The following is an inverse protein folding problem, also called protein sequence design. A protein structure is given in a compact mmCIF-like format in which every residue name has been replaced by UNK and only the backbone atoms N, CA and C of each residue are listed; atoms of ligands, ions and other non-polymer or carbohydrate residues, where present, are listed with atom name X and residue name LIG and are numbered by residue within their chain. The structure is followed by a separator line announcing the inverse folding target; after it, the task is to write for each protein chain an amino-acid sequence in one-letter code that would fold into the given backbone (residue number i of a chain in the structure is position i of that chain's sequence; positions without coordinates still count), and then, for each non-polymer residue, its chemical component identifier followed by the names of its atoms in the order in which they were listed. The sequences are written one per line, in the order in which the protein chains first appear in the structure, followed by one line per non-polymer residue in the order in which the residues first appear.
data_IF_568609929711
#
_entry.id   IF_568609929711
#
_cell.length_a   1.000
_cell.length_b   1.000
_cell.length_c   1.000
_cell.angle_alpha   90.00
_cell.angle_beta   90.00
_cell.angle_gamma   90.00
#
_symmetry.space_group_name_H-M   'P 1'
#
loop_
_entity.id
_entity.type
_entity.pdbx_description
1 polymer ?
#
# COMPACT_ATOMS: atom_id res chain seq x y z
N UNK A 1 29.61 -25.32 3.14
CA UNK A 1 29.51 -24.93 4.40
C UNK A 1 28.27 -23.60 4.14
N UNK A 2 27.54 -23.25 5.27
CA UNK A 2 26.18 -22.25 5.23
C UNK A 2 27.09 -20.99 5.97
N UNK A 3 26.72 -20.13 5.30
CA UNK A 3 27.14 -18.36 5.46
C UNK A 3 25.83 -18.08 5.44
N UNK A 4 25.98 -16.96 6.18
CA UNK A 4 24.57 -15.65 6.05
C UNK A 4 25.18 -14.41 5.77
N UNK A 5 25.15 -13.49 4.94
CA UNK A 5 25.41 -12.48 4.50
C UNK A 5 25.01 -11.32 5.55
N UNK A 6 26.22 -10.74 6.01
CA UNK A 6 25.68 -9.24 6.85
C UNK A 6 26.20 -7.85 6.24
N UNK A 7 26.06 -7.07 6.83
CA UNK A 7 25.76 -5.52 6.09
C UNK A 7 27.83 -5.10 5.93
N UNK A 8 28.14 -5.98 6.19
CA UNK A 8 29.77 -5.78 5.79
C UNK A 8 30.74 -6.85 6.09
N UNK A 9 29.81 -8.26 5.70
CA UNK A 9 30.90 -9.32 5.85
C UNK A 9 29.88 -10.43 5.82
N UNK A 10 29.81 -11.34 6.12
CA UNK A 10 29.33 -13.37 6.17
C UNK A 10 29.82 -13.55 7.62
N UNK A 11 28.37 -14.14 8.14
CA UNK A 11 28.53 -15.11 9.50
C UNK A 11 28.41 -16.26 9.13
N UNK A 12 29.61 -17.33 9.46
CA UNK A 12 29.47 -18.95 9.00
C UNK A 12 28.70 -19.32 9.99
N UNK A 13 27.87 -20.20 9.90
CA UNK A 13 26.94 -21.18 10.33
C UNK A 13 27.19 -21.97 11.19
N UNK A 14 28.45 -22.44 10.88
CA UNK A 14 28.69 -23.78 11.80
C UNK A 14 29.49 -23.95 12.76
N UNK A 15 30.22 -22.51 12.94
CA UNK A 15 30.95 -22.37 13.94
C UNK A 15 30.47 -20.86 14.69
N UNK A 16 29.57 -20.43 14.19
CA UNK A 16 29.39 -18.95 14.68
C UNK A 16 30.48 -18.14 14.65
N UNK A 17 31.04 -17.85 13.84
CA UNK A 17 32.37 -17.32 13.37
C UNK A 17 31.46 -15.59 11.85
N UNK A 18 32.11 -14.50 12.70
CA UNK A 18 31.98 -13.60 11.74
C UNK A 18 33.10 -13.18 10.83
N UNK A 19 33.31 -13.00 9.83
CA UNK A 19 33.76 -12.80 9.01
C UNK A 19 33.80 -11.67 8.20
N UNK A 20 34.51 -10.31 8.07
CA UNK A 20 34.53 -9.51 7.87
C UNK A 20 34.72 -9.82 6.07
N UNK A 21 34.07 -8.51 5.28
CA UNK A 21 34.28 -8.25 3.98
C UNK A 21 36.05 -7.99 3.50
N UNK A 22 37.19 -8.54 3.99
CA UNK A 22 38.21 -8.04 3.90
C UNK A 22 38.85 -8.90 2.67
N UNK A 23 39.33 -8.76 1.81
CA UNK A 23 40.39 -9.54 0.71
C UNK A 23 41.45 -10.37 1.53
N UNK A 24 42.17 -9.38 2.63
CA UNK A 24 43.13 -10.07 3.45
C UNK A 24 42.71 -11.21 4.23
N UNK A 25 41.46 -11.47 3.97
CA UNK A 25 41.33 -12.42 5.56
C UNK A 25 40.98 -13.53 4.49
N UNK A 26 41.61 -14.94 5.25
CA UNK A 26 41.67 -16.24 4.86
C UNK A 26 40.13 -16.59 4.64
N UNK A 27 39.39 -16.54 5.65
CA UNK A 27 37.92 -16.83 5.76
C UNK A 27 36.87 -16.09 4.79
N UNK A 28 37.56 -15.10 4.15
CA UNK A 28 37.18 -14.55 3.34
C UNK A 28 37.16 -14.67 2.06
N UNK A 29 38.40 -15.20 1.72
CA UNK A 29 38.63 -16.08 0.21
C UNK A 29 38.00 -17.40 0.27
N UNK A 30 38.27 -18.08 0.99
CA UNK A 30 37.43 -19.12 1.47
C UNK A 30 36.03 -18.92 1.17
N UNK A 31 35.04 -18.39 1.53
CA UNK A 31 33.82 -17.88 1.47
C UNK A 31 33.40 -17.52 -0.29
N UNK A 32 34.67 -16.54 -0.79
CA UNK A 32 34.32 -16.15 -2.60
C UNK A 32 34.45 -17.51 -2.83
N UNK A 33 35.62 -18.75 -2.88
CA UNK A 33 35.56 -19.80 -3.23
C UNK A 33 34.62 -20.81 -3.41
N UNK A 34 33.72 -20.60 -1.89
CA UNK A 34 32.99 -21.15 -2.26
C UNK A 34 31.74 -21.19 -2.95
N UNK A 35 31.63 -19.60 -3.28
CA UNK A 35 30.50 -19.21 -3.47
C UNK A 35 31.03 -19.45 -5.21
N UNK A 36 32.07 -19.45 -5.87
CA UNK A 36 32.54 -19.51 -7.38
C UNK A 36 32.34 -21.33 -7.43
N UNK A 37 32.42 -22.14 -6.41
CA UNK A 37 31.78 -23.60 -6.91
C UNK A 37 30.35 -23.60 -6.88
N UNK A 38 29.43 -22.69 -6.64
CA UNK A 38 27.81 -22.50 -6.68
C UNK A 38 27.38 -22.59 -4.78
N UNK A 39 28.11 -22.42 -4.10
CA UNK A 39 27.36 -21.59 -3.38
C UNK A 39 26.51 -20.58 -2.81
N UNK A 40 25.51 -21.01 -2.19
CA UNK A 40 24.54 -19.86 -1.90
C UNK A 40 24.07 -19.77 -0.79
N UNK A 41 24.55 -18.51 -0.35
CA UNK A 41 24.86 -17.99 1.12
C UNK A 41 23.15 -17.23 1.49
N UNK A 42 22.62 -17.34 2.99
CA UNK A 42 21.82 -17.55 2.84
C UNK A 42 21.80 -15.68 3.50
N UNK A 43 20.28 -15.08 2.77
CA UNK A 43 20.44 -13.76 2.68
C UNK A 43 20.26 -13.36 4.78
N UNK A 44 20.63 -12.24 4.78
CA UNK A 44 20.58 -11.52 6.02
C UNK A 44 19.43 -10.95 6.62
N UNK A 45 18.54 -11.43 6.40
CA UNK A 45 16.91 -11.77 7.15
C UNK A 45 16.51 -12.97 6.24
N UNK A 46 15.95 -13.82 6.96
CA UNK A 46 15.79 -14.98 6.02
C UNK A 46 13.81 -14.44 5.73
N UNK A 47 13.54 -15.21 5.03
CA UNK A 47 12.81 -15.32 3.92
C UNK A 47 10.99 -15.04 5.28
N UNK A 48 11.34 -16.03 5.95
CA UNK A 48 10.73 -15.99 7.15
C UNK A 48 10.75 -14.65 8.02
N UNK A 49 11.52 -14.23 8.09
CA UNK A 49 11.60 -13.04 8.82
C UNK A 49 11.10 -11.99 8.06
N UNK A 50 11.38 -11.80 7.18
CA UNK A 50 10.90 -10.71 5.85
C UNK A 50 9.22 -11.40 5.40
N UNK A 51 8.74 -12.06 5.77
CA UNK A 51 7.48 -12.24 5.63
C UNK A 51 6.78 -11.74 6.89
N UNK A 52 7.07 -12.18 7.87
CA UNK A 52 6.49 -11.28 9.41
C UNK A 52 6.91 -9.98 9.27
N UNK A 53 7.87 -8.93 9.02
CA UNK A 53 8.02 -7.73 8.77
C UNK A 53 6.79 -7.02 7.99
N UNK A 54 6.93 -7.73 6.66
CA UNK A 54 5.80 -7.47 5.70
C UNK A 54 3.89 -7.44 5.96
N UNK A 55 4.06 -8.53 6.72
CA UNK A 55 2.61 -8.78 7.72
C UNK A 55 2.17 -7.67 7.73
N UNK A 56 3.36 -7.37 9.23
CA UNK A 56 3.17 -6.16 10.20
C UNK A 56 2.59 -4.88 9.75
N UNK A 57 3.60 -4.96 8.50
CA UNK A 57 3.26 -3.67 8.14
C UNK A 57 2.30 -3.65 7.50
N UNK A 58 1.71 -4.55 6.93
CA UNK A 58 0.01 -4.66 6.46
C UNK A 58 -0.57 -4.05 7.13
N UNK A 59 -0.73 -5.28 8.05
CA UNK A 59 -1.56 -5.01 9.27
C UNK A 59 -1.66 -3.10 9.63
N UNK A 60 -0.50 -3.32 10.03
CA UNK A 60 -0.27 -1.27 10.98
C UNK A 60 -0.94 -0.70 10.00
N UNK A 61 -0.74 -0.81 8.14
CA UNK A 61 -1.63 0.04 7.10
C UNK A 61 -2.93 -0.21 7.05
N UNK A 62 -3.72 -1.12 7.39
CA UNK A 62 -5.06 -1.26 7.54
C UNK A 62 -5.42 -0.68 8.92
N UNK A 63 -4.70 -0.72 9.82
CA UNK A 63 -5.58 -0.27 10.86
C UNK A 63 -5.14 1.29 11.37
N UNK A 64 -4.37 1.69 10.71
CA UNK A 64 -4.18 2.96 10.25
C UNK A 64 -5.43 4.10 9.03
N UNK A 65 -5.86 3.17 8.51
CA UNK A 65 -6.83 3.13 7.25
C UNK A 65 -8.57 2.95 8.14
N UNK A 66 -8.35 2.34 8.84
CA UNK A 66 -9.63 1.79 9.92
C UNK A 66 -10.93 2.64 10.02
N UNK A 67 -10.15 3.65 10.78
CA UNK A 67 -10.75 4.88 11.58
C UNK A 67 -11.62 5.40 10.05
N UNK A 68 -10.95 6.22 8.98
CA UNK A 68 -11.36 6.76 7.81
C UNK A 68 -12.28 5.74 7.19
N UNK A 69 -12.64 4.64 6.97
CA UNK A 69 -13.74 3.88 6.51
C UNK A 69 -14.76 3.99 7.51
N UNK A 70 -14.70 3.60 8.70
CA UNK A 70 -15.97 3.80 9.72
C UNK A 70 -16.59 4.98 9.72
N UNK A 71 -15.43 6.15 9.92
CA UNK A 71 -16.12 7.24 9.94
C UNK A 71 -16.98 7.80 8.48
N UNK A 72 -16.39 7.58 7.78
CA UNK A 72 -17.32 7.74 5.90
C UNK A 72 -18.58 6.65 6.39
N UNK A 73 -18.78 5.83 6.64
CA UNK A 73 -20.00 4.71 6.94
C UNK A 73 -20.81 5.62 7.49
N UNK A 74 -20.32 6.03 8.95
CA UNK A 74 -21.06 6.93 9.95
C UNK A 74 -21.71 7.97 8.98
N UNK A 75 -21.18 8.48 8.49
CA UNK A 75 -21.34 9.61 8.08
C UNK A 75 -22.64 9.75 6.78
N UNK A 76 -22.70 8.13 6.07
CA UNK A 76 -23.60 7.94 4.73
C UNK A 76 -24.91 7.39 6.19
N UNK A 77 -25.01 6.61 6.93
CA UNK A 77 -25.97 6.26 7.28
C UNK A 77 -26.67 7.03 8.13
N UNK A 78 -25.63 8.21 8.91
CA UNK A 78 -26.67 9.77 9.74
C UNK A 78 -27.15 10.69 7.98
N UNK A 79 -26.61 10.60 7.11
CA UNK A 79 -26.97 11.17 5.88
C UNK A 79 -26.21 12.68 6.20
N UNK A 80 -25.39 12.82 6.81
CA UNK A 80 -24.40 13.76 7.05
C UNK A 80 -23.83 14.18 5.61
N UNK A 81 -22.56 15.33 5.17
CA UNK A 81 -21.76 15.58 4.22
C UNK A 81 -20.61 14.99 4.76
N UNK A 82 -20.19 14.08 3.67
CA UNK A 82 -18.82 12.88 4.13
C UNK A 82 -17.62 13.78 4.00
N UNK A 83 -16.60 13.61 5.18
CA UNK A 83 -15.59 13.86 5.21
C UNK A 83 -14.36 13.64 3.70
N UNK A 84 -14.81 12.43 3.36
CA UNK A 84 -14.38 12.07 1.91
C UNK A 84 -14.82 11.92 1.05
N UNK A 85 -14.66 12.79 -0.22
CA UNK A 85 -15.35 12.49 -1.25
C UNK A 85 -16.01 10.57 -2.03
N UNK A 86 -16.69 10.62 -2.83
CA UNK A 86 -17.12 8.91 -3.25
C UNK A 86 -15.44 8.39 -3.98
N UNK A 87 -15.21 9.11 -4.56
CA UNK A 87 -13.33 8.85 -5.34
C UNK A 87 -12.37 8.56 -4.26
N UNK A 88 -12.49 9.18 -3.35
CA UNK A 88 -11.39 9.16 -2.38
C UNK A 88 -11.41 7.66 -1.59
N UNK A 89 -12.79 7.32 -1.25
CA UNK A 89 -13.41 6.52 -0.16
C UNK A 89 -13.18 5.47 -1.49
N UNK A 90 -13.78 5.06 -2.45
CA UNK A 90 -13.41 4.25 -3.50
C UNK A 90 -11.75 3.46 -3.97
N UNK A 91 -11.23 4.89 -3.58
CA UNK A 91 -9.42 4.42 -3.91
C UNK A 91 -9.03 4.10 -2.73
N UNK A 92 -9.45 4.41 -1.36
CA UNK A 92 -9.16 3.63 0.01
C UNK A 92 -9.57 2.31 -0.07
N UNK A 93 -10.30 1.91 -0.37
CA UNK A 93 -11.39 0.80 -0.38
C UNK A 93 -10.07 -0.43 -1.48
N UNK A 94 -9.76 0.62 -2.42
CA UNK A 94 -8.96 -0.55 -3.40
C UNK A 94 -7.65 -0.78 -3.32
N UNK A 95 -7.38 0.19 -1.75
CA UNK A 95 -6.05 0.68 -1.60
C UNK A 95 -5.79 -0.65 -0.63
N UNK A 96 -7.14 -0.76 0.42
CA UNK A 96 -7.19 -2.05 1.22
C UNK A 96 -7.59 -2.92 0.86
N UNK A 97 -8.34 -2.96 -0.31
CA UNK A 97 -8.14 -4.75 -1.29
C UNK A 97 -6.42 -5.14 -1.69
N UNK A 98 -6.01 -4.36 -2.01
CA UNK A 98 -4.50 -4.63 -2.69
C UNK A 98 -3.86 -5.46 -1.47
N UNK A 99 -3.57 -4.43 -0.52
CA UNK A 99 -3.05 -4.75 0.95
C UNK A 99 -3.79 -6.21 1.60
N UNK A 100 -5.00 -7.11 1.41
CA UNK A 100 -5.18 -7.93 1.58
C UNK A 100 -5.14 -8.66 0.59
N UNK A 101 -5.12 -8.99 -0.53
CA UNK A 101 -4.38 -9.75 -1.66
C UNK A 101 -2.98 -9.92 -1.37
N UNK A 102 -2.15 -8.74 -1.74
CA UNK A 102 -0.30 -9.05 -1.91
C UNK A 102 0.04 -10.02 -1.11
N UNK A 103 -0.46 -10.72 0.51
CA UNK A 103 0.49 -11.53 0.78
C UNK A 103 0.18 -13.06 0.28
N UNK A 104 -0.76 -13.25 -0.72
CA UNK A 104 -1.08 -14.27 -1.55
C UNK A 104 -0.52 -14.32 -3.15
N UNK A 105 0.21 -13.29 -3.61
CA UNK A 105 0.65 -12.97 -4.91
C UNK A 105 2.83 -13.68 -4.38
N UNK A 106 3.17 -14.04 -5.56
CA UNK A 106 4.57 -14.39 -5.55
C UNK A 106 5.75 -13.02 -5.31
N UNK A 107 4.99 -12.01 -5.42
CA UNK A 107 5.43 -10.69 -5.13
C UNK A 107 5.73 -10.51 -4.19
N UNK A 108 5.47 -11.22 -3.00
CA UNK A 108 5.73 -11.19 -1.32
C UNK A 108 6.23 -11.90 -1.18
N UNK A 109 7.64 -11.48 -0.01
CA UNK A 109 7.26 -10.25 0.65
C UNK A 109 8.37 -8.98 0.07
N UNK A 110 8.58 -9.06 -1.40
CA UNK A 110 9.26 -7.79 -2.04
C UNK A 110 8.63 -6.58 -1.65
N UNK A 111 9.65 -5.55 -1.08
CA UNK A 111 9.43 -4.42 -0.82
C UNK A 111 9.11 -3.38 -1.52
N UNK A 112 9.44 -3.41 -2.58
CA UNK A 112 9.69 -2.61 -3.90
C UNK A 112 8.01 -2.74 -4.76
N UNK A 113 6.80 -3.75 -4.28
CA UNK A 113 5.91 -4.20 -4.68
C UNK A 113 4.68 -3.85 -3.69
N UNK A 114 5.24 -3.34 -2.25
CA UNK A 114 4.19 -2.94 -1.81
C UNK A 114 3.41 -1.88 -2.04
N UNK A 115 1.84 -2.51 -1.70
CA UNK A 115 0.52 -1.66 -2.32
C UNK A 115 1.11 -0.25 -2.12
N UNK A 116 0.49 1.22 -2.78
CA UNK A 116 0.33 2.18 -2.59
C UNK A 116 -0.63 2.64 -3.01
N UNK A 117 -1.08 3.84 -1.80
CA UNK A 117 -2.45 4.66 -2.08
C UNK A 117 -1.85 5.50 -3.00
N UNK A 118 -3.21 5.11 -4.04
CA UNK A 118 -2.88 5.91 -5.11
C UNK A 118 -4.14 6.60 -4.88
N UNK A 119 -3.87 8.18 -5.23
CA UNK A 119 -4.82 9.30 -4.87
C UNK A 119 -5.42 9.65 -6.02
N UNK A 120 -7.32 9.49 -5.82
CA UNK A 120 -7.50 9.35 -7.43
C UNK A 120 -7.19 11.15 -8.19
N UNK A 121 -6.81 11.21 -8.89
CA UNK A 121 -6.78 12.13 -9.77
C UNK A 121 -8.44 13.05 -9.35
N UNK A 122 -8.22 14.09 -8.90
CA UNK A 122 -9.34 15.25 -8.90
C UNK A 122 -9.55 15.93 -10.24
N UNK A 123 -10.00 14.85 -10.96
CA UNK A 123 -10.85 15.56 -11.97
C UNK A 123 -12.29 16.15 -11.47
N UNK A 124 -12.12 17.88 -11.14
CA UNK A 124 -13.19 18.79 -10.85
C UNK A 124 -14.06 18.40 -10.87
N UNK A 125 -15.01 18.20 -10.09
CA UNK A 125 -16.87 17.60 -10.08
C UNK A 125 -17.28 18.86 -11.05
N UNK A 126 -17.73 18.34 -12.04
CA UNK A 126 -18.54 19.79 -13.23
C UNK A 126 -19.79 20.20 -11.99
N UNK A 127 -19.52 21.50 -12.56
CA UNK A 127 -21.05 21.91 -10.95
C UNK A 127 -22.14 21.43 -11.98
N UNK A 128 -22.69 20.67 -10.88
CA UNK A 128 -24.13 20.01 -11.52
C UNK A 128 -25.06 21.44 -11.69
N UNK A 129 -25.48 21.70 -13.12
CA UNK A 129 -25.96 23.55 -13.04
C UNK A 129 -27.87 22.72 -12.81
N UNK A 130 -27.97 23.46 -11.76
CA UNK A 130 -29.79 23.24 -11.21
C UNK A 130 -30.30 24.36 -12.52
N UNK A 131 -30.59 23.47 -13.41
CA UNK A 131 -31.37 24.43 -14.51
C UNK A 131 -32.55 24.91 -14.13
N UNK A 132 -33.19 25.81 -13.34
CA UNK A 132 -33.91 26.82 -12.83
C UNK A 132 -35.14 26.83 -13.67
N UNK A 133 -35.90 25.91 -14.01
CA UNK A 133 -37.17 26.17 -15.19
C UNK A 133 -37.94 27.42 -14.45
N UNK A 134 -37.51 28.86 -15.23
CA UNK A 134 -38.62 29.43 -15.01
C UNK A 134 -40.05 28.97 -15.35
N UNK A 135 -40.82 28.93 -14.36
CA UNK A 135 -42.41 28.68 -14.75
C UNK A 135 -42.89 30.21 -15.28
N UNK A 136 -43.37 30.42 -16.88
CA UNK A 136 -43.61 31.46 -17.76
C UNK A 136 -44.86 31.55 -17.30
N UNK A 137 -45.66 32.08 -16.46
CA UNK A 137 -46.94 32.29 -15.95
C UNK A 137 -47.46 33.15 -17.29
N UNK A 138 -48.74 32.81 -17.92
CA UNK A 138 -49.36 33.05 -19.28
C UNK A 138 -49.98 34.06 -18.54
N UNK A 139 -49.92 35.47 -19.05
CA UNK A 139 -51.40 36.61 -18.97
C UNK A 139 -52.12 36.36 -19.47
N UNK A 140 -53.27 36.79 -18.71
CA UNK A 140 -54.69 36.08 -18.79
C UNK A 140 -55.03 37.93 -18.75
N UNK A 141 -55.56 37.92 -20.34
CA UNK A 141 -56.84 39.08 -20.82
C UNK A 141 -57.97 39.57 -20.05
N UNK A 142 -57.58 40.52 -19.31
CA UNK A 142 -58.99 40.80 -19.01
C UNK A 142 -60.24 41.02 -19.76
N UNK A 143 -61.25 40.21 -20.05
CA UNK A 143 -62.85 40.27 -21.04
C UNK A 143 -62.99 41.72 -20.35
N UNK A 144 -64.07 42.23 -21.52
CA UNK A 144 -64.44 43.47 -21.85
C UNK A 144 -65.88 43.24 -20.66
N UNK A 145 -66.69 44.31 -19.82
CA UNK A 145 -67.75 44.86 -19.46
C UNK A 145 -67.50 45.97 -18.74
N UNK A 146 -68.50 47.15 -19.49
CA UNK A 146 -69.47 47.05 -20.02
C UNK A 146 -68.84 49.01 -21.06
#
# INVERSE_FOLDING_TARGET
MRYQLMTNGVFRLVDSVFIPEDPTNRDWIAYLEWLSHGGESLPMSSALEQEGAERAWRDSELFQTDGLVARHRDELETGAATTLSAAEYEALQTYRRNLRNWPATEEFPEFTVRPVLVAPVSVMAAPVRKTRVRKTVKPVEPAIAQ
#
